data_IF_101189387281
#
_entry.id   IF_101189387281
#
_cell.length_a   1.000
_cell.length_b   1.000
_cell.length_c   1.000
_cell.angle_alpha   90.00
_cell.angle_beta   90.00
_cell.angle_gamma   90.00
#
_symmetry.space_group_name_H-M   'P 1'
#
loop_
_entity.id
_entity.type
_entity.pdbx_description
1 polymer ?
#
# COMPACT_ATOMS: atom_id res chain seq x y z
N UNK A 1 -20.04 17.82 36.57
CA UNK A 1 -19.22 17.24 36.08
C UNK A 1 -20.51 16.55 34.54
N UNK A 2 -20.49 16.98 33.82
CA UNK A 2 -21.49 16.80 32.72
C UNK A 2 -20.80 15.73 30.80
N UNK A 3 -21.54 14.47 31.41
CA UNK A 3 -20.99 13.18 29.72
C UNK A 3 -21.16 13.85 28.78
N UNK A 4 -20.58 13.86 27.73
CA UNK A 4 -20.48 14.32 26.33
C UNK A 4 -21.31 13.30 26.00
N UNK A 5 -22.38 14.01 25.26
CA UNK A 5 -23.67 13.01 24.80
C UNK A 5 -22.98 12.37 23.16
N UNK A 6 -23.58 11.51 22.70
CA UNK A 6 -22.65 10.78 21.16
C UNK A 6 -23.51 11.72 20.02
N UNK A 7 -22.99 11.36 19.15
CA UNK A 7 -23.79 12.32 17.94
C UNK A 7 -24.79 11.06 17.24
N UNK A 8 -25.79 12.12 16.95
CA UNK A 8 -27.44 11.76 16.45
C UNK A 8 -27.28 10.86 15.24
N UNK A 9 -28.43 10.60 14.85
CA UNK A 9 -28.82 9.76 13.78
C UNK A 9 -28.60 10.19 12.67
N UNK A 10 -27.61 10.02 11.79
CA UNK A 10 -26.90 10.04 10.33
C UNK A 10 -25.75 9.61 10.60
N UNK A 11 -25.02 9.06 11.82
CA UNK A 11 -23.38 8.51 12.09
C UNK A 11 -22.95 7.94 10.93
N UNK A 12 -21.40 7.86 9.99
CA UNK A 12 -21.12 6.80 9.22
C UNK A 12 -21.14 5.53 9.85
N UNK A 13 -21.79 5.47 10.56
CA UNK A 13 -21.57 3.81 11.05
C UNK A 13 -22.79 2.81 10.44
N UNK A 14 -23.62 3.62 9.61
CA UNK A 14 -24.62 3.26 8.84
C UNK A 14 -24.89 2.35 7.62
N UNK A 15 -23.51 2.45 6.91
CA UNK A 15 -23.54 2.28 5.65
C UNK A 15 -24.04 0.32 4.90
N UNK A 16 -24.78 0.38 4.59
CA UNK A 16 -24.63 -1.20 4.17
C UNK A 16 -23.62 -1.59 3.47
N UNK A 17 -23.27 -2.94 3.21
CA UNK A 17 -22.48 -3.24 2.51
C UNK A 17 -23.16 -4.61 1.26
N UNK A 18 -22.87 -3.54 0.13
CA UNK A 18 -23.42 -4.21 -1.03
C UNK A 18 -22.27 -5.57 -1.75
N UNK A 19 -23.22 -6.36 -2.03
CA UNK A 19 -22.54 -7.10 -2.40
C UNK A 19 -22.11 -7.46 -3.75
N UNK A 20 -20.67 -8.09 -4.17
CA UNK A 20 -20.04 -8.21 -5.29
C UNK A 20 -20.02 -9.44 -6.08
N UNK A 21 -20.47 -9.45 -6.95
CA UNK A 21 -20.60 -10.73 -7.87
C UNK A 21 -19.42 -10.58 -9.09
N UNK A 22 -18.90 -12.18 -8.78
CA UNK A 22 -18.01 -12.64 -9.80
C UNK A 22 -17.89 -13.15 -11.29
N UNK A 23 -16.80 -12.65 -12.07
CA UNK A 23 -17.08 -12.92 -12.98
C UNK A 23 -16.01 -13.42 -13.98
N UNK A 24 -15.38 -14.71 -14.11
CA UNK A 24 -13.97 -15.26 -14.64
C UNK A 24 -13.66 -14.32 -16.34
N UNK A 25 -12.84 -14.65 -16.70
CA UNK A 25 -11.71 -15.62 -17.66
C UNK A 25 -10.80 -14.94 -18.34
N UNK A 26 -9.46 -16.13 -17.87
CA UNK A 26 -8.60 -16.39 -18.92
C UNK A 26 -7.47 -15.47 -19.73
N UNK A 27 -6.45 -14.93 -19.11
CA UNK A 27 -4.60 -15.89 -20.01
C UNK A 27 -4.12 -15.05 -21.55
N UNK A 28 -3.24 -15.37 -21.88
CA UNK A 28 -2.01 -14.99 -21.12
C UNK A 28 -0.71 -13.93 -21.93
N UNK A 29 0.57 -14.06 -21.21
CA UNK A 29 2.07 -13.99 -21.66
C UNK A 29 2.24 -12.23 -21.85
N UNK A 30 3.00 -11.92 -21.01
CA UNK A 30 4.38 -11.44 -20.62
C UNK A 30 4.35 -10.84 -19.05
N UNK A 31 4.72 -11.67 -17.90
CA UNK A 31 3.84 -11.54 -16.78
C UNK A 31 5.25 -10.64 -16.01
N UNK A 32 4.99 -9.53 -15.58
CA UNK A 32 6.19 -9.40 -14.60
C UNK A 32 5.46 -10.01 -13.38
N UNK A 33 6.21 -11.64 -13.98
CA UNK A 33 6.67 -12.90 -12.64
C UNK A 33 7.23 -11.75 -11.94
N UNK A 34 6.74 -11.45 -10.49
CA UNK A 34 7.28 -11.40 -9.07
C UNK A 34 8.72 -12.36 -9.06
N UNK A 35 9.61 -11.52 -9.39
CA UNK A 35 10.52 -12.82 -9.41
C UNK A 35 11.15 -13.26 -8.74
N UNK A 36 11.16 -15.01 -8.25
CA UNK A 36 11.54 -15.44 -6.97
C UNK A 36 12.08 -15.40 -5.79
N UNK A 37 11.97 -14.30 -5.48
CA UNK A 37 12.79 -13.64 -4.06
C UNK A 37 13.22 -14.81 -3.24
N UNK A 38 13.88 -15.80 -3.92
CA UNK A 38 14.54 -16.83 -2.83
C UNK A 38 15.31 -16.54 -1.72
N UNK A 39 14.58 -16.81 -0.38
CA UNK A 39 14.49 -16.27 0.63
C UNK A 39 13.73 -15.34 1.17
N UNK A 40 13.99 -15.26 3.23
CA UNK A 40 12.83 -14.39 3.74
C UNK A 40 12.96 -12.64 2.97
N UNK A 41 11.70 -12.69 1.92
CA UNK A 41 11.47 -11.60 1.92
C UNK A 41 12.64 -10.26 2.32
N UNK A 42 13.02 -9.48 1.64
CA UNK A 42 13.73 -8.33 1.82
C UNK A 42 12.31 -7.35 1.93
N UNK A 43 11.81 -7.66 2.90
CA UNK A 43 10.16 -6.98 2.94
C UNK A 43 10.49 -5.57 2.95
N UNK A 44 10.37 -4.41 1.74
CA UNK A 44 10.65 -3.47 1.54
C UNK A 44 10.41 -2.17 2.74
N UNK A 45 11.16 -1.73 3.45
CA UNK A 45 10.31 -1.68 5.15
C UNK A 45 10.25 0.22 4.32
N UNK A 46 9.23 0.78 3.69
CA UNK A 46 8.69 2.13 3.22
C UNK A 46 8.78 3.05 4.70
N UNK A 47 9.76 4.23 4.53
CA UNK A 47 9.28 5.08 5.48
C UNK A 47 10.59 5.29 6.78
N UNK A 48 10.32 5.64 7.44
CA UNK A 48 11.03 5.94 8.71
C UNK A 48 10.65 5.57 10.12
N UNK A 49 11.47 4.72 10.55
CA UNK A 49 10.91 4.44 12.45
C UNK A 49 11.11 5.79 12.95
N UNK A 50 9.36 6.18 13.17
CA UNK A 50 9.17 7.45 14.03
C UNK A 50 9.41 7.26 15.23
N UNK A 51 10.42 7.93 16.16
CA UNK A 51 10.13 7.88 18.32
C UNK A 51 9.37 9.21 18.46
N UNK A 52 8.06 8.94 18.96
CA UNK A 52 7.09 9.85 19.58
C UNK A 52 6.31 10.83 18.56
N UNK A 53 4.97 11.49 18.79
CA UNK A 53 4.75 12.07 18.14
C UNK A 53 5.03 13.89 17.49
N UNK A 54 6.13 13.60 18.55
CA UNK A 54 6.64 15.59 18.30
C UNK A 54 8.50 15.08 18.37
N UNK A 55 8.85 13.91 17.74
CA UNK A 55 9.85 14.02 17.77
C UNK A 55 10.74 14.71 18.14
N UNK A 56 11.00 14.74 19.67
CA UNK A 56 12.10 14.97 20.46
C UNK A 56 12.78 13.99 21.19
N UNK A 57 13.87 14.28 21.36
CA UNK A 57 15.10 13.28 21.46
C UNK A 57 15.56 13.46 23.01
N UNK A 58 15.05 14.16 23.80
CA UNK A 58 15.56 14.32 25.25
C UNK A 58 14.14 13.93 26.22
N UNK A 59 14.57 13.72 27.33
CA UNK A 59 14.14 12.89 27.90
C UNK A 59 12.95 13.55 29.03
N UNK A 60 12.51 14.77 28.83
CA UNK A 60 11.64 15.64 29.33
C UNK A 60 9.88 15.43 29.03
N UNK A 61 9.75 15.02 28.35
CA UNK A 61 8.28 15.09 28.03
C UNK A 61 7.18 14.14 28.27
N UNK A 62 5.93 14.81 28.87
CA UNK A 62 5.12 14.14 29.37
C UNK A 62 3.58 14.20 28.47
N UNK A 63 4.28 14.90 27.24
CA UNK A 63 2.90 15.19 25.93
C UNK A 63 2.34 13.89 25.68
N UNK A 64 2.82 12.98 26.16
CA UNK A 64 2.92 11.09 25.27
C UNK A 64 4.22 11.45 24.35
N UNK A 65 4.21 10.19 24.03
CA UNK A 65 5.08 9.95 22.82
C UNK A 65 6.95 9.43 22.76
N UNK A 66 6.91 9.83 23.92
CA UNK A 66 8.77 9.68 24.55
C UNK A 66 9.25 7.80 23.98
N UNK A 67 8.31 7.03 24.51
CA UNK A 67 8.46 6.00 23.81
C UNK A 67 7.59 4.99 22.48
N UNK A 68 6.98 5.96 22.14
CA UNK A 68 5.99 5.25 21.28
C UNK A 68 7.40 5.31 19.59
N UNK A 69 6.98 4.16 19.24
CA UNK A 69 7.98 3.84 18.01
C UNK A 69 6.88 3.24 17.15
N UNK A 70 6.59 3.95 16.45
CA UNK A 70 6.20 3.31 14.59
C UNK A 70 7.37 2.65 13.56
N UNK A 71 6.83 1.34 13.69
CA UNK A 71 7.53 0.66 12.52
C UNK A 71 7.22 1.26 11.43
N UNK A 72 8.46 1.04 10.36
CA UNK A 72 8.03 1.62 9.29
C UNK A 72 7.28 0.46 8.57
N UNK A 73 6.78 0.59 7.51
CA UNK A 73 5.76 -0.67 7.13
C UNK A 73 5.61 -0.33 5.85
N UNK A 74 5.27 -1.06 4.88
CA UNK A 74 4.84 -1.16 3.51
C UNK A 74 3.58 -1.93 3.57
N UNK A 75 2.69 -1.93 2.55
CA UNK A 75 1.61 -2.83 1.75
C UNK A 75 2.21 -4.21 1.69
N UNK A 76 1.71 -5.02 1.42
CA UNK A 76 2.09 -6.22 0.66
C UNK A 76 2.28 -5.97 -0.99
N UNK A 77 2.72 -6.88 -1.35
CA UNK A 77 3.09 -6.89 -3.18
C UNK A 77 1.60 -6.99 -3.73
N UNK A 78 1.23 -6.67 -4.54
CA UNK A 78 -0.32 -6.96 -5.35
C UNK A 78 0.60 -8.08 -6.44
N UNK A 79 -0.40 -8.96 -6.79
CA UNK A 79 -0.11 -10.08 -8.03
C UNK A 79 -0.58 -9.71 -8.92
N UNK A 80 -0.20 -9.66 -10.46
CA UNK A 80 -1.20 -9.85 -11.38
C UNK A 80 -2.33 -10.57 -11.82
N UNK A 81 -3.34 -10.45 -12.02
CA UNK A 81 -3.62 -9.08 -12.50
C UNK A 81 -4.12 -8.16 -11.34
N UNK A 82 -3.97 -6.99 -11.64
CA UNK A 82 -4.15 -5.78 -10.89
C UNK A 82 -5.57 -5.61 -10.82
N UNK A 83 -6.47 -5.65 -12.02
CA UNK A 83 -7.75 -5.44 -12.14
C UNK A 83 -8.31 -4.34 -12.51
N UNK A 84 -8.83 -3.73 -13.19
CA UNK A 84 -9.43 -2.19 -13.76
C UNK A 84 -8.74 -1.64 -14.60
N UNK A 85 -8.36 -0.47 -14.78
CA UNK A 85 -7.08 0.17 -15.67
C UNK A 85 -5.83 0.08 -15.41
N UNK A 86 -5.64 -1.23 -14.31
CA UNK A 86 -4.26 -0.86 -13.93
C UNK A 86 -3.40 -1.77 -14.66
N UNK A 87 -3.85 -3.25 -15.23
CA UNK A 87 -3.30 -3.91 -15.87
C UNK A 87 -2.72 -3.33 -17.59
N UNK A 88 -3.32 -2.55 -17.95
CA UNK A 88 -3.42 -1.61 -19.05
C UNK A 88 -2.36 -0.59 -19.28
N UNK A 89 -2.31 -0.04 -17.65
CA UNK A 89 -1.59 1.20 -17.47
C UNK A 89 -0.11 0.61 -16.96
N UNK A 90 -0.06 -0.42 -16.23
CA UNK A 90 0.82 -1.34 -16.29
C UNK A 90 2.49 -2.10 -17.21
N UNK A 91 1.17 -1.99 -18.10
CA UNK A 91 1.63 -3.10 -19.71
C UNK A 91 1.74 -1.76 -20.45
N UNK A 92 1.26 -0.89 -20.54
CA UNK A 92 2.04 0.21 -21.49
C UNK A 92 3.42 0.93 -20.65
N UNK A 93 3.34 1.22 -19.52
CA UNK A 93 4.45 1.86 -18.67
C UNK A 93 5.45 0.93 -18.72
N UNK A 94 5.52 -0.06 -18.88
CA UNK A 94 6.93 -1.54 -18.86
C UNK A 94 7.34 -1.31 -20.78
N UNK A 95 6.09 -0.87 -21.55
CA UNK A 95 7.00 -0.59 -22.93
C UNK A 95 7.55 0.07 -23.08
N UNK A 96 6.99 1.40 -22.50
CA UNK A 96 7.58 2.70 -22.85
C UNK A 96 8.83 2.66 -21.88
N UNK A 97 9.35 1.75 -21.10
CA UNK A 97 10.33 1.96 -19.73
C UNK A 97 11.36 0.83 -20.61
N UNK A 98 10.92 -0.34 -21.50
CA UNK A 98 11.74 -0.95 -22.17
C UNK A 98 12.59 0.06 -23.20
N UNK A 99 11.49 0.65 -24.19
CA UNK A 99 11.73 1.57 -25.33
C UNK A 99 13.09 2.76 -25.00
N UNK A 100 13.03 3.22 -23.73
CA UNK A 100 14.49 3.78 -22.99
C UNK A 100 15.61 3.32 -21.90
N UNK A 101 15.41 1.89 -22.88
CA UNK A 101 16.70 1.13 -21.64
C UNK A 101 16.55 1.12 -20.19
N UNK A 102 15.01 0.94 -19.81
CA UNK A 102 15.16 1.27 -18.44
C UNK A 102 14.70 -0.39 -18.27
N UNK A 103 14.99 -0.72 -17.28
CA UNK A 103 15.01 -2.61 -17.10
C UNK A 103 13.71 -2.21 -16.21
N UNK A 104 12.83 -3.31 -16.22
CA UNK A 104 11.69 -3.80 -15.29
C UNK A 104 11.74 -4.04 -13.82
N UNK A 105 13.33 -4.28 -13.54
CA UNK A 105 13.74 -4.76 -11.93
C UNK A 105 13.84 -2.68 -11.67
N UNK A 106 13.99 -1.93 -12.45
CA UNK A 106 13.42 -0.54 -11.45
C UNK A 106 12.25 -0.38 -11.12
N UNK A 107 11.05 -0.99 -11.09
CA UNK A 107 9.91 -1.22 -10.36
C UNK A 107 9.59 -2.34 -9.30
N UNK A 108 10.62 -2.08 -8.59
CA UNK A 108 11.03 -2.81 -7.02
C UNK A 108 9.50 -3.42 -6.47
N UNK A 109 8.63 -2.69 -6.27
CA UNK A 109 7.72 -3.77 -6.20
C UNK A 109 6.07 -2.89 -6.59
N UNK A 110 5.03 -3.14 -6.49
CA UNK A 110 3.51 -2.64 -6.97
C UNK A 110 2.73 -3.25 -6.02
N UNK A 111 2.06 -2.03 -5.72
CA UNK A 111 0.93 -2.39 -4.60
C UNK A 111 -0.60 -1.45 -5.33
N UNK A 112 -1.68 -2.20 -5.08
CA UNK A 112 -3.06 -1.83 -5.00
C UNK A 112 -3.66 -1.65 -3.65
N UNK A 113 -4.42 -0.25 -3.22
CA UNK A 113 -5.05 -0.63 -2.29
C UNK A 113 -6.03 0.12 -2.28
N UNK A 114 -7.42 -0.04 -2.43
CA UNK A 114 -8.63 0.98 -2.08
C UNK A 114 -8.95 1.63 -3.71
N UNK A 115 -8.29 1.35 -4.72
CA UNK A 115 -8.72 1.46 -5.87
C UNK A 115 -6.96 2.60 -5.94
N UNK A 116 -6.45 2.53 -5.43
CA UNK A 116 -4.95 3.16 -5.95
C UNK A 116 -4.03 2.13 -6.23
N UNK A 117 -3.01 2.62 -7.29
CA UNK A 117 -1.56 1.62 -7.57
C UNK A 117 -0.85 2.60 -7.06
N UNK A 118 0.13 2.15 -6.65
CA UNK A 118 1.90 2.46 -5.72
C UNK A 118 2.78 1.79 -6.94
N UNK A 119 3.73 2.26 -7.62
CA UNK A 119 5.12 1.70 -7.62
C UNK A 119 5.74 2.49 -7.04
N UNK A 120 7.03 0.92 -6.22
CA UNK A 120 7.67 1.59 -5.75
C UNK A 120 9.70 1.74 -7.01
N UNK A 121 9.67 2.75 -7.15
CA UNK A 121 11.12 2.79 -7.69
C UNK A 121 12.41 2.64 -7.16
#
# INVERSE_FOLDING_TARGET
>A
MTEPTPGGEQSSAERPSDELVSADAGGPADSLVAADAGGPADSMVVGRERAGMFGVHDDGDTSGFGGLRLPAYAPAPAERPYGGWFDDFADELLAAMAEREIPGTAIRQVTVDRGEITLYV
#
